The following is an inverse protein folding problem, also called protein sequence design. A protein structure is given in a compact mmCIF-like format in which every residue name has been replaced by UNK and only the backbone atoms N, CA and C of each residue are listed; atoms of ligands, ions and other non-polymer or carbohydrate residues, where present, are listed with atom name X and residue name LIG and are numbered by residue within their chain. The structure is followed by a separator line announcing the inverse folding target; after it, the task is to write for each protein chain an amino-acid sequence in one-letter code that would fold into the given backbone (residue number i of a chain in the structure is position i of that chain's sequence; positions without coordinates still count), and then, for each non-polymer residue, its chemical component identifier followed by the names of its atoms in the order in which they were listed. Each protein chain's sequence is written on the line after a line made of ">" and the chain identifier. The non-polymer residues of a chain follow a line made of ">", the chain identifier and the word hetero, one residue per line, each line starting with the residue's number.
data_IF_422223486688
#
_entry.id   IF_422223486688
#
_cell.length_a   1.000
_cell.length_b   1.000
_cell.length_c   1.000
_cell.angle_alpha   90.00
_cell.angle_beta   90.00
_cell.angle_gamma   90.00
#
_symmetry.space_group_name_H-M   'P 1'
#
loop_
_entity.id
_entity.type
_entity.pdbx_description
1 polymer ?
#
# COMPACT_ATOMS: atom_id res chain seq x y z
N UNK A 1 6.48 8.86 16.23
CA UNK A 1 6.99 9.11 15.06
C UNK A 1 5.87 9.16 14.35
N UNK A 2 5.71 10.83 13.73
CA UNK A 2 4.19 10.60 13.14
C UNK A 2 5.34 10.66 11.55
N UNK A 3 4.48 9.66 11.03
CA UNK A 3 5.05 8.90 10.02
C UNK A 3 4.37 10.33 8.66
N UNK A 4 4.76 10.63 7.98
CA UNK A 4 4.03 11.68 6.68
C UNK A 4 2.97 11.21 6.17
N UNK A 5 1.90 11.51 6.18
CA UNK A 5 0.69 10.70 5.39
C UNK A 5 1.37 10.18 4.16
N UNK A 6 0.88 8.77 3.81
CA UNK A 6 1.34 8.41 2.53
C UNK A 6 0.55 8.89 1.41
N UNK A 7 0.92 9.07 0.08
CA UNK A 7 0.29 9.62 -0.65
C UNK A 7 -0.28 8.57 -2.13
N UNK A 8 -1.17 8.57 -2.29
CA UNK A 8 -2.23 7.74 -2.85
C UNK A 8 -2.65 8.86 -4.22
N UNK A 9 -2.21 8.43 -5.47
CA UNK A 9 -3.01 8.84 -6.55
C UNK A 9 -3.83 8.17 -7.39
N UNK A 10 -5.39 8.34 -7.30
CA UNK A 10 -6.28 7.41 -8.27
C UNK A 10 -6.14 7.31 -9.53
N UNK A 11 -5.70 7.00 -10.70
CA UNK A 11 -5.79 6.64 -11.74
C UNK A 11 -6.56 6.88 -12.91
N UNK A 12 -6.81 7.09 -13.71
CA UNK A 12 -8.00 7.34 -14.37
C UNK A 12 -9.00 5.95 -15.06
N UNK A 13 -8.14 4.71 -14.55
CA UNK A 13 -8.76 3.33 -14.52
C UNK A 13 -9.46 3.03 -13.37
N UNK A 14 -9.40 4.25 -12.44
CA UNK A 14 -10.19 3.41 -10.94
C UNK A 14 -9.13 2.96 -10.02
N UNK A 15 -7.45 2.85 -10.25
CA UNK A 15 -6.53 1.77 -9.39
C UNK A 15 -5.45 3.05 -8.78
N UNK A 16 -5.52 2.61 -7.52
CA UNK A 16 -4.54 3.56 -7.18
C UNK A 16 -3.19 3.32 -6.51
N UNK A 17 -2.45 4.13 -7.01
CA UNK A 17 -1.10 4.37 -7.36
C UNK A 17 -0.25 4.43 -5.98
N UNK A 18 0.52 4.39 -5.49
CA UNK A 18 1.33 4.30 -4.31
C UNK A 18 2.89 4.85 -4.70
N UNK A 19 3.24 5.42 -3.92
CA UNK A 19 4.71 5.90 -4.19
C UNK A 19 5.70 4.57 -3.40
N UNK A 20 6.20 3.91 -4.13
CA UNK A 20 7.08 2.65 -4.08
C UNK A 20 7.94 2.86 -2.44
N UNK A 21 8.75 4.41 -2.54
CA UNK A 21 9.84 4.53 -1.67
C UNK A 21 9.17 4.86 -0.39
N UNK A 22 7.91 5.52 -0.32
CA UNK A 22 7.26 5.86 0.94
C UNK A 22 6.59 4.50 1.70
N UNK A 23 6.50 3.09 0.63
CA UNK A 23 5.57 2.28 1.01
C UNK A 23 7.00 1.40 1.56
N UNK A 24 7.85 1.43 1.18
CA UNK A 24 9.04 0.84 1.78
C UNK A 24 9.07 1.02 3.10
N UNK A 25 9.44 2.59 3.13
CA UNK A 25 9.07 3.00 4.47
C UNK A 25 8.22 2.95 5.92
N UNK A 26 7.24 2.79 5.34
CA UNK A 26 6.20 2.45 6.18
C UNK A 26 6.31 0.33 6.39
N UNK A 27 7.36 -0.05 5.89
CA UNK A 27 7.78 -1.43 6.13
C UNK A 27 8.83 -1.33 7.04
N UNK A 28 9.33 -0.15 7.05
CA UNK A 28 11.03 -0.09 7.53
C UNK A 28 11.79 -0.72 7.00
N UNK A 29 12.11 -1.14 5.52
CA UNK A 29 12.66 -1.69 5.05
C UNK A 29 13.24 -0.65 3.58
N UNK A 30 13.89 -0.96 2.68
CA UNK A 30 14.03 -0.76 1.23
C UNK A 30 13.33 -0.51 0.61
N UNK A 31 12.95 0.09 -1.01
CA UNK A 31 12.61 -0.02 -1.83
C UNK A 31 12.89 -1.28 -3.05
N UNK A 32 14.60 -1.58 -2.38
CA UNK A 32 14.88 -2.87 -3.43
C UNK A 32 14.28 -3.99 -2.18
N UNK A 33 13.73 -4.38 -1.35
CA UNK A 33 13.47 -5.06 -0.40
C UNK A 33 12.19 -5.85 -1.14
N UNK A 34 11.44 -4.26 -1.23
CA UNK A 34 9.95 -4.34 -1.71
C UNK A 34 10.10 -4.81 -2.93
N UNK A 35 10.67 -4.24 -3.95
CA UNK A 35 10.49 -4.83 -5.28
C UNK A 35 11.28 -6.29 -5.07
N UNK A 36 12.26 -7.02 -4.52
CA UNK A 36 12.57 -8.07 -4.44
C UNK A 36 11.27 -9.20 -4.16
N UNK A 37 10.36 -8.29 -3.40
CA UNK A 37 9.52 -9.23 -2.33
C UNK A 37 7.82 -9.38 -3.91
N UNK A 38 8.08 -8.28 -4.77
CA UNK A 38 6.91 -8.52 -5.85
C UNK A 38 7.68 -9.54 -6.69
N UNK A 39 8.92 -9.04 -6.99
CA UNK A 39 9.18 -10.39 -8.29
C UNK A 39 8.98 -12.30 -7.55
N UNK A 40 8.98 -12.28 -6.29
CA UNK A 40 9.01 -13.41 -5.58
C UNK A 40 7.17 -13.64 -5.47
N UNK A 41 6.35 -12.77 -5.79
CA UNK A 41 5.05 -13.11 -5.99
C UNK A 41 4.75 -13.01 -4.39
N UNK A 42 5.07 -12.62 -3.15
CA UNK A 42 5.09 -12.20 -2.09
C UNK A 42 4.62 -11.07 -1.55
N UNK A 43 4.73 -9.92 -1.81
CA UNK A 43 4.16 -8.37 -1.73
C UNK A 43 2.80 -8.82 -2.42
N UNK A 44 1.40 -8.41 -2.02
CA UNK A 44 0.23 -8.56 -2.39
C UNK A 44 -0.84 -6.98 -1.44
N UNK A 45 -1.43 -6.86 -2.52
CA UNK A 45 -2.01 -5.68 -2.33
C UNK A 45 -3.78 -5.81 -1.85
N UNK A 46 -4.39 -5.54 -1.15
CA UNK A 46 -6.09 -5.72 -0.86
C UNK A 46 -6.59 -4.24 -0.65
N UNK A 47 -7.54 -4.40 -1.93
CA UNK A 47 -8.47 -3.11 -1.26
C UNK A 47 -9.61 -3.47 -1.40
N UNK A 48 -10.65 -2.72 -0.08
CA UNK A 48 -11.75 -2.63 0.31
C UNK A 48 -12.87 -1.86 0.31
N UNK A 49 -14.05 -1.54 -0.13
CA UNK A 49 -14.18 -0.37 -0.54
C UNK A 49 -15.21 -0.28 1.13
N UNK A 50 -15.32 0.74 1.58
CA UNK A 50 -15.73 1.43 3.10
C UNK A 50 -17.20 1.58 2.64
N UNK A 51 -17.97 1.11 3.72
CA UNK A 51 -19.27 0.57 3.95
C UNK A 51 -19.21 1.54 5.41
N UNK A 52 -20.99 1.85 5.17
CA UNK A 52 -21.53 2.55 6.23
C UNK A 52 -20.98 4.14 6.58
N UNK A 53 -20.14 4.40 7.61
CA UNK A 53 -19.46 5.94 8.10
C UNK A 53 -18.59 6.07 7.47
N UNK A 54 -17.84 4.80 6.42
CA UNK A 54 -16.37 5.23 5.63
C UNK A 54 -17.45 4.93 3.85
N UNK A 55 -18.37 5.12 3.86
CA UNK A 55 -18.66 4.94 2.03
C UNK A 55 -18.45 6.42 1.57
N UNK A 56 -17.98 5.33 0.21
CA UNK A 56 -16.87 6.76 -0.55
C UNK A 56 -15.45 6.44 -0.29
N UNK A 57 -14.73 5.84 0.80
CA UNK A 57 -13.57 5.67 1.01
C UNK A 57 -12.91 4.58 0.46
N UNK A 58 -11.79 4.53 0.62
CA UNK A 58 -11.05 2.84 0.44
C UNK A 58 -10.13 2.27 1.28
N UNK A 59 -10.67 0.88 1.60
CA UNK A 59 -8.96 0.60 2.40
C UNK A 59 -8.23 0.22 1.38
N UNK A 60 -7.38 0.22 1.67
CA UNK A 60 -5.73 -0.58 1.17
C UNK A 60 -4.63 -1.10 1.86
N UNK A 61 -5.07 -2.40 2.19
CA UNK A 61 -4.27 -3.82 2.98
C UNK A 61 -2.85 -3.68 2.22
N UNK A 62 -1.83 -3.91 2.43
CA UNK A 62 -0.54 -4.47 1.95
C UNK A 62 0.07 -5.19 2.50
N UNK A 63 0.51 -6.47 2.14
CA UNK A 63 1.43 -7.26 3.16
C UNK A 63 2.22 -7.50 2.43
N UNK A 64 3.33 -7.53 2.81
CA UNK A 64 5.42 -8.07 2.34
C UNK A 64 5.35 -9.49 3.63
N UNK A 65 5.12 -10.53 2.73
CA UNK A 65 5.81 -11.52 4.11
C UNK A 65 4.91 -11.72 5.26
N UNK A 66 5.23 -11.80 6.37
CA UNK A 66 4.76 -11.24 8.08
C UNK A 66 4.37 -10.04 8.38
N UNK A 67 4.58 -9.23 7.52
CA UNK A 67 4.30 -8.03 7.59
C UNK A 67 3.26 -7.46 6.89
N UNK A 68 2.19 -7.21 8.14
CA UNK A 68 1.04 -5.96 6.95
C UNK A 68 1.03 -4.40 7.85
N UNK A 69 0.32 -3.71 6.30
CA UNK A 69 0.15 -2.25 7.14
C UNK A 69 -1.20 -1.64 6.36
#
# INVERSE_FOLDING_TARGET
>A
MEGFPMHFELDEQGDWIVDFDELAGKFGNSASYLQHQVKLGLLKGFLEAGSGENAGLSRITIRAGRAAW
#
